data_IF_887714328896
#
_entry.id   IF_887714328896
#
_cell.length_a   1.000
_cell.length_b   1.000
_cell.length_c   1.000
_cell.angle_alpha   90.00
_cell.angle_beta   90.00
_cell.angle_gamma   90.00
#
_symmetry.space_group_name_H-M   'P 1'
#
loop_
_entity.id
_entity.type
_entity.pdbx_description
1 polymer ?
#
# COMPACT_ATOMS: atom_id res chain seq x y z
N UNK A 1 44.32 -6.80 -17.64
CA UNK A 1 43.61 -7.65 -17.38
C UNK A 1 42.64 -7.85 -16.63
N UNK A 2 42.29 -6.81 -15.66
CA UNK A 2 41.67 -6.68 -14.68
C UNK A 2 39.78 -5.87 -14.86
N UNK A 3 39.85 -5.61 -16.48
CA UNK A 3 39.27 -4.81 -16.49
C UNK A 3 37.56 -5.97 -16.98
N UNK A 4 37.71 -7.06 -17.43
CA UNK A 4 37.02 -7.88 -17.81
C UNK A 4 36.50 -8.15 -16.47
N UNK A 5 36.93 -8.92 -15.60
CA UNK A 5 36.52 -9.02 -14.18
C UNK A 5 35.31 -8.51 -13.42
N UNK A 6 35.38 -7.11 -13.47
CA UNK A 6 34.73 -5.86 -12.86
C UNK A 6 33.52 -5.90 -13.58
N UNK A 7 33.25 -6.23 -15.21
CA UNK A 7 32.37 -5.90 -15.89
C UNK A 7 31.23 -7.07 -16.22
N UNK A 8 31.83 -8.40 -15.70
CA UNK A 8 31.23 -9.54 -15.27
C UNK A 8 30.48 -9.41 -14.01
N UNK A 9 30.97 -9.36 -12.97
CA UNK A 9 30.37 -9.01 -11.82
C UNK A 9 29.38 -7.46 -11.83
N UNK A 10 29.09 -6.86 -12.49
CA UNK A 10 28.25 -5.95 -12.83
C UNK A 10 27.25 -6.41 -13.77
N UNK A 11 27.53 -7.53 -14.30
CA UNK A 11 26.51 -8.05 -15.28
C UNK A 11 25.45 -9.25 -14.85
N UNK A 12 26.58 -9.88 -13.30
CA UNK A 12 25.75 -10.97 -12.82
C UNK A 12 24.92 -10.29 -11.86
N UNK A 13 25.11 -9.32 -11.66
CA UNK A 13 24.19 -8.52 -10.42
C UNK A 13 22.61 -7.87 -10.79
N UNK A 14 22.54 -8.16 -12.52
CA UNK A 14 21.04 -8.03 -13.36
C UNK A 14 20.47 -8.96 -13.39
N UNK A 15 20.55 -10.32 -13.27
CA UNK A 15 20.24 -11.39 -13.16
C UNK A 15 20.10 -12.18 -12.27
N UNK A 16 19.57 -11.31 -10.95
CA UNK A 16 18.44 -11.64 -9.82
C UNK A 16 17.42 -11.62 -10.69
N UNK A 17 16.95 -13.35 -10.25
CA UNK A 17 15.70 -13.43 -10.97
C UNK A 17 14.54 -12.71 -11.05
N UNK A 18 13.86 -12.04 -11.98
CA UNK A 18 12.52 -11.66 -11.75
C UNK A 18 11.98 -13.00 -10.59
N UNK A 19 11.81 -12.55 -9.45
CA UNK A 19 11.23 -13.33 -8.68
C UNK A 19 9.57 -13.66 -8.45
N UNK A 20 9.48 -14.25 -8.92
CA UNK A 20 7.99 -14.53 -9.58
C UNK A 20 7.28 -14.71 -8.10
N UNK A 21 6.69 -13.90 -7.27
CA UNK A 21 5.98 -13.65 -6.34
C UNK A 21 5.35 -15.30 -6.23
N UNK A 22 5.46 -15.68 -5.55
CA UNK A 22 4.68 -16.90 -4.89
C UNK A 22 3.15 -17.05 -4.22
N UNK A 23 2.23 -16.56 -4.74
CA UNK A 23 1.07 -16.01 -4.57
C UNK A 23 0.46 -17.04 -2.94
N UNK A 24 1.04 -18.22 -3.40
CA UNK A 24 0.41 -19.32 -2.73
C UNK A 24 1.66 -19.18 -0.90
N UNK A 25 2.65 -18.61 -1.28
CA UNK A 25 2.51 -17.90 0.53
C UNK A 25 1.97 -17.10 1.35
N UNK A 26 0.97 -16.71 0.68
CA UNK A 26 -0.13 -15.79 1.17
C UNK A 26 -1.07 -16.16 1.22
N UNK A 27 -2.03 -15.55 2.04
CA UNK A 27 -3.34 -15.95 2.72
C UNK A 27 -4.30 -15.43 1.15
N UNK A 28 -5.27 -16.19 0.78
CA UNK A 28 -5.70 -15.61 -0.64
C UNK A 28 -6.66 -14.99 -0.57
N UNK A 29 -6.89 -14.13 -1.06
CA UNK A 29 -8.01 -13.23 -0.94
C UNK A 29 -9.12 -13.51 -1.44
N UNK A 30 -10.21 -14.15 -0.28
CA UNK A 30 -11.81 -13.96 -0.44
C UNK A 30 -12.54 -13.50 -0.67
N UNK A 31 -12.67 -14.01 -2.21
CA UNK A 31 -13.65 -12.77 -2.73
C UNK A 31 -13.08 -11.50 -3.63
N UNK A 32 -12.01 -11.31 -3.62
CA UNK A 32 -11.01 -10.31 -4.42
C UNK A 32 -10.67 -9.49 -3.53
N UNK A 33 -11.39 -8.37 -3.92
CA UNK A 33 -10.70 -6.72 -2.78
C UNK A 33 -12.00 -6.90 -1.53
N UNK A 34 -11.71 -7.68 -1.16
CA UNK A 34 -12.14 -7.70 0.61
C UNK A 34 -12.42 -6.27 1.15
N UNK A 35 -11.27 -5.42 1.23
CA UNK A 35 -11.44 -3.81 1.55
C UNK A 35 -12.64 -2.69 0.83
N UNK A 36 -12.45 -2.94 -0.26
CA UNK A 36 -13.75 -2.40 -0.80
C UNK A 36 -15.08 -2.88 -0.77
N UNK A 37 -15.39 -4.29 -0.75
CA UNK A 37 -16.59 -4.92 -0.26
C UNK A 37 -17.05 -4.10 1.15
N UNK A 38 -15.84 -4.35 2.32
CA UNK A 38 -16.18 -4.04 3.70
C UNK A 38 -16.97 -2.61 3.50
N UNK A 39 -15.81 -1.61 3.16
CA UNK A 39 -16.21 -0.40 2.89
C UNK A 39 -17.56 0.10 2.03
N UNK A 40 -17.98 -0.71 1.05
CA UNK A 40 -19.57 -0.40 0.24
C UNK A 40 -20.57 -0.99 1.36
N UNK A 41 -20.33 -2.31 2.07
CA UNK A 41 -21.24 -2.45 2.74
C UNK A 41 -21.70 -1.58 4.58
N UNK A 42 -20.77 -0.67 4.59
CA UNK A 42 -20.52 0.05 5.54
C UNK A 42 -21.23 1.41 5.12
N UNK A 43 -21.07 1.66 3.99
CA UNK A 43 -21.60 3.13 3.32
C UNK A 43 -23.00 3.46 4.06
N UNK A 44 -24.10 2.62 4.09
CA UNK A 44 -25.18 2.88 4.57
C UNK A 44 -25.01 3.50 5.93
N UNK A 45 -23.81 3.12 6.90
CA UNK A 45 -23.78 3.26 8.01
C UNK A 45 -22.86 4.35 8.60
N UNK A 46 -22.49 4.94 7.19
CA UNK A 46 -21.51 6.49 7.26
C UNK A 46 -22.36 7.49 7.75
N UNK A 47 -22.26 8.92 8.17
CA UNK A 47 -22.69 9.49 8.20
C UNK A 47 -23.17 10.37 6.60
N UNK A 48 -24.23 11.13 6.66
CA UNK A 48 -24.63 11.13 5.21
C UNK A 48 -23.99 12.51 4.56
N UNK A 49 -23.43 13.01 5.02
CA UNK A 49 -22.50 14.10 5.08
C UNK A 49 -20.84 13.93 5.21
N UNK A 50 -20.32 12.50 4.74
CA UNK A 50 -19.24 12.03 4.90
C UNK A 50 -18.22 12.27 3.70
N UNK A 51 -19.03 12.02 2.63
CA UNK A 51 -18.08 13.22 1.46
C UNK A 51 -17.44 14.18 1.53
N UNK A 52 -18.37 15.14 2.88
CA UNK A 52 -17.80 16.22 2.87
C UNK A 52 -16.56 16.68 3.70
N UNK A 53 -15.34 15.52 4.36
CA UNK A 53 -14.65 15.24 4.90
C UNK A 53 -13.30 16.27 4.36
N UNK A 54 -13.34 16.29 3.33
CA UNK A 54 -12.21 17.11 3.20
C UNK A 54 -12.36 18.60 2.42
N UNK A 55 -13.82 19.15 2.73
CA UNK A 55 -14.35 20.25 2.38
C UNK A 55 -13.46 21.00 3.73
N UNK A 56 -12.71 22.42 2.93
CA UNK A 56 -12.07 23.30 3.86
C UNK A 56 -13.04 24.01 5.18
N UNK A 57 -14.32 24.20 4.72
CA UNK A 57 -15.03 24.76 5.71
C UNK A 57 -15.41 23.83 6.56
N UNK A 58 -15.41 22.90 6.48
CA UNK A 58 -15.78 21.81 7.94
C UNK A 58 -15.22 22.13 8.61
N UNK A 59 -15.89 22.50 10.11
CA UNK A 59 -15.23 22.77 10.69
C UNK A 59 -14.61 21.24 12.17
N UNK A 60 -13.63 21.54 12.36
CA UNK A 60 -13.04 20.75 13.30
C UNK A 60 -13.16 19.20 14.02
N UNK A 61 -14.06 19.85 15.19
CA UNK A 61 -14.71 18.51 15.75
C UNK A 61 -15.78 18.31 14.97
N UNK A 62 -16.57 18.66 13.68
CA UNK A 62 -17.04 17.44 13.31
C UNK A 62 -16.56 16.98 11.77
N UNK A 63 -14.96 17.33 11.31
CA UNK A 63 -13.70 16.31 10.90
C UNK A 63 -14.03 15.69 11.46
N UNK A 64 -13.33 15.36 12.74
CA UNK A 64 -13.19 14.42 13.75
C UNK A 64 -13.91 13.63 13.81
N UNK A 65 -15.11 13.53 13.97
CA UNK A 65 -16.59 12.82 14.37
C UNK A 65 -16.57 12.42 13.02
N UNK A 66 -16.62 12.75 11.54
CA UNK A 66 -16.51 12.03 10.37
C UNK A 66 -15.29 10.87 10.13
N UNK A 67 -14.27 11.41 10.95
CA UNK A 67 -12.95 10.48 10.71
C UNK A 67 -13.06 9.42 11.55
N UNK A 68 -13.74 9.54 12.88
CA UNK A 68 -13.95 8.62 13.69
C UNK A 68 -15.39 7.33 13.35
N UNK A 69 -16.06 7.92 12.65
CA UNK A 69 -17.15 6.85 12.00
C UNK A 69 -16.49 6.08 10.65
N UNK A 70 -15.04 6.30 10.47
CA UNK A 70 -14.53 5.68 9.38
C UNK A 70 -14.03 4.13 10.36
N UNK A 71 -13.82 2.85 9.77
CA UNK A 71 -13.76 1.83 10.11
C UNK A 71 -12.33 1.65 9.80
N UNK A 72 -11.65 1.81 11.28
CA UNK A 72 -10.63 1.76 11.46
C UNK A 72 -10.02 0.55 11.61
N UNK A 73 -10.99 -0.59 12.00
CA UNK A 73 -10.08 -1.82 11.78
C UNK A 73 -9.57 -2.35 10.55
N UNK A 74 -10.75 -1.80 9.60
CA UNK A 74 -10.51 -1.98 7.82
C UNK A 74 -9.16 -1.43 7.69
N UNK A 75 -9.10 -0.22 7.69
CA UNK A 75 -7.67 0.73 7.84
C UNK A 75 -6.15 0.03 8.20
N UNK A 76 -6.55 -0.41 9.21
CA UNK A 76 -5.84 -1.34 10.12
C UNK A 76 -5.33 -2.32 9.29
N UNK A 77 -6.22 -3.14 9.36
CA UNK A 77 -6.04 -4.24 8.49
C UNK A 77 -5.16 -4.43 6.95
N UNK A 78 -6.07 -3.49 6.14
CA UNK A 78 -5.95 -3.63 4.52
C UNK A 78 -4.99 -2.84 4.36
N UNK A 79 -5.26 -1.55 4.19
CA UNK A 79 -4.66 -0.29 4.12
C UNK A 79 -5.25 1.21 4.32
N UNK A 80 -4.82 2.08 4.17
CA UNK A 80 -5.34 3.51 4.09
C UNK A 80 -6.35 3.76 3.41
N UNK A 81 -6.22 3.17 2.19
CA UNK A 81 -6.93 3.85 1.21
C UNK A 81 -7.55 2.68 1.32
N UNK A 82 -8.97 2.81 0.57
CA UNK A 82 -9.90 2.13 -0.57
C UNK A 82 -9.08 1.66 -1.71
N UNK A 83 -9.07 0.53 -2.23
CA UNK A 83 -8.67 0.67 -3.90
C UNK A 83 -10.14 -0.07 -4.91
N UNK A 84 -10.30 1.25 -5.36
CA UNK A 84 -11.62 0.45 -6.23
C UNK A 84 -11.22 0.20 -7.66
N UNK A 85 -12.05 -0.43 -8.41
CA UNK A 85 -11.25 -0.86 -9.74
C UNK A 85 -11.03 0.19 -10.41
N UNK A 86 -11.54 1.40 -10.40
CA UNK A 86 -11.21 2.41 -11.52
C UNK A 86 -9.24 3.05 -10.82
N UNK A 87 -9.25 3.33 -9.82
CA UNK A 87 -7.92 3.25 -9.14
C UNK A 87 -6.80 2.31 -9.40
N UNK A 88 -7.52 0.99 -9.37
CA UNK A 88 -6.05 -0.52 -9.85
C UNK A 88 -5.87 0.06 -11.21
N UNK A 89 -7.21 0.17 -12.17
CA UNK A 89 -6.70 0.27 -13.46
C UNK A 89 -6.17 1.42 -13.94
N UNK A 90 -5.90 2.51 -13.24
CA UNK A 90 -4.69 3.92 -13.58
C UNK A 90 -3.30 3.17 -13.18
N UNK A 91 -3.30 2.68 -11.70
CA UNK A 91 -2.17 1.91 -11.21
C UNK A 91 -1.52 1.48 -12.30
N UNK A 92 -2.02 0.20 -12.96
CA UNK A 92 -1.98 -0.70 -13.95
C UNK A 92 -1.37 0.15 -15.30
N UNK A 93 -1.98 1.26 -15.38
CA UNK A 93 -1.53 1.96 -16.42
C UNK A 93 -0.19 2.29 -16.72
N UNK A 94 0.16 3.40 -15.39
CA UNK A 94 1.59 3.32 -14.73
C UNK A 94 2.53 2.47 -14.92
N UNK A 95 2.52 1.30 -14.40
CA UNK A 95 3.26 0.36 -14.74
C UNK A 95 4.94 0.65 -14.93
N UNK A 96 6.02 0.10 -14.62
CA UNK A 96 6.17 -0.41 -13.18
C UNK A 96 5.98 0.28 -12.16
N UNK A 97 5.33 0.10 -10.48
CA UNK A 97 4.95 0.78 -9.83
C UNK A 97 6.25 0.23 -9.08
N UNK A 98 6.35 1.12 -7.70
CA UNK A 98 7.07 1.35 -7.08
C UNK A 98 6.26 2.01 -5.75
N UNK A 99 5.98 0.87 -4.59
CA UNK A 99 5.51 1.21 -3.81
C UNK A 99 5.85 1.55 -2.66
N UNK A 100 5.72 2.67 -1.60
CA UNK A 100 6.56 3.41 -0.53
C UNK A 100 5.68 3.70 0.45
N UNK A 101 5.99 2.68 1.68
CA UNK A 101 4.86 2.77 2.57
C UNK A 101 3.91 1.89 2.50
N UNK A 102 4.07 0.74 2.33
CA UNK A 102 3.24 -0.20 2.01
C UNK A 102 2.25 -1.36 2.68
N UNK A 103 2.88 -0.93 3.77
CA UNK A 103 1.90 -1.49 5.36
C UNK A 103 1.94 -3.11 5.10
N UNK A 104 1.14 -3.90 5.01
CA UNK A 104 0.79 -5.28 4.78
C UNK A 104 1.07 -5.87 3.41
N UNK A 105 0.88 -4.65 2.45
CA UNK A 105 1.31 -4.75 0.86
C UNK A 105 -0.63 -5.05 0.03
N UNK A 106 -1.74 -4.69 0.92
CA UNK A 106 -2.57 -4.74 0.09
C UNK A 106 -2.99 -4.65 -1.17
N UNK A 107 -2.46 -3.43 -1.33
CA UNK A 107 -2.50 -2.94 -3.05
C UNK A 107 -1.82 -3.49 -3.78
N UNK A 108 0.02 -3.68 -3.47
CA UNK A 108 0.74 -4.94 -3.72
C UNK A 108 -0.36 -6.13 -4.51
N UNK A 109 -0.52 -6.75 -3.53
CA UNK A 109 -1.15 -7.87 -3.79
C UNK A 109 -2.46 -7.60 -4.79
N UNK A 110 -3.10 -6.95 -4.72
CA UNK A 110 -4.49 -6.65 -5.93
C UNK A 110 -3.78 -6.41 -7.52
N UNK A 111 -2.99 -5.37 -7.32
CA UNK A 111 -2.03 -4.81 -8.29
C UNK A 111 -1.27 -6.48 -9.18
N UNK A 112 -0.29 -7.45 -8.24
CA UNK A 112 0.05 -8.56 -8.73
C UNK A 112 -0.88 -9.62 -9.35
N UNK A 113 -2.35 -9.37 -8.55
CA UNK A 113 -3.26 -10.92 -9.11
C UNK A 113 -3.55 -10.60 -10.47
N UNK A 114 -3.66 -9.01 -10.85
CA UNK A 114 -3.82 -8.18 -12.11
C UNK A 114 -2.32 -8.44 -13.41
N UNK A 115 -1.44 -8.85 -12.80
CA UNK A 115 -0.38 -8.70 -13.69
C UNK A 115 0.41 -7.74 -13.57
N UNK A 116 0.59 -7.02 -12.88
CA UNK A 116 1.34 -5.46 -12.59
C UNK A 116 2.17 -5.66 -11.91
N UNK A 117 3.62 -5.06 -13.16
CA UNK A 117 4.84 -5.19 -12.02
C UNK A 117 4.75 -4.04 -11.25
N UNK A 118 4.86 -4.31 -9.96
CA UNK A 118 5.04 -3.41 -8.63
C UNK A 118 5.97 -4.18 -7.69
N UNK A 119 6.90 -3.76 -6.77
CA UNK A 119 7.69 -3.68 -6.02
C UNK A 119 7.32 -2.79 -4.69
N UNK A 120 7.27 -3.40 -3.62
CA UNK A 120 6.70 -2.77 -2.39
C UNK A 120 7.61 -2.52 -1.30
N UNK A 121 7.59 -1.82 -0.65
CA UNK A 121 8.75 -1.54 0.41
C UNK A 121 7.61 -0.69 1.95
N UNK A 122 8.34 -1.00 2.69
CA UNK A 122 8.19 -0.67 3.71
C UNK A 122 9.13 -0.52 5.22
N UNK A 123 9.36 0.64 5.82
CA UNK A 123 10.44 1.01 6.73
C UNK A 123 10.17 -0.54 8.16
N UNK A 124 8.89 -0.92 8.27
CA UNK A 124 8.73 -1.39 9.35
C UNK A 124 8.34 -2.93 8.89
N UNK A 125 9.11 -4.36 8.29
CA UNK A 125 8.77 -5.86 8.02
C UNK A 125 9.29 -6.08 9.09
N UNK A 126 8.26 -7.27 9.79
CA UNK A 126 8.09 -8.11 10.85
C UNK A 126 7.60 -9.10 10.28
N UNK A 127 7.51 -10.25 10.72
CA UNK A 127 6.65 -11.74 9.85
C UNK A 127 4.96 -11.41 10.85
N UNK A 128 5.12 -10.34 11.41
CA UNK A 128 3.43 -9.75 11.34
C UNK A 128 2.93 -8.47 10.94
N UNK A 129 3.62 -8.37 9.56
CA UNK A 129 3.87 -6.96 9.02
C UNK A 129 3.23 -5.76 9.79
N UNK A 130 3.93 -5.43 11.07
CA UNK A 130 4.02 -4.70 11.70
C UNK A 130 4.22 -2.66 11.38
N UNK A 131 4.31 -2.83 9.72
CA UNK A 131 4.37 -1.99 8.85
C UNK A 131 3.60 -1.10 9.11
N UNK A 132 3.49 0.48 9.73
CA UNK A 132 2.44 1.08 10.50
C UNK A 132 1.35 0.88 11.69
N UNK A 133 2.06 0.02 12.53
CA UNK A 133 0.94 -0.50 13.80
C UNK A 133 -0.05 -1.62 13.03
N UNK A 134 0.27 -2.30 12.32
CA UNK A 134 -0.85 -3.36 11.94
C UNK A 134 -0.63 -4.27 12.34
N UNK A 135 -1.50 -5.01 12.58
CA UNK A 135 -1.80 -6.43 13.21
C UNK A 135 -1.81 -7.58 12.29
N UNK A 136 -1.61 -7.27 10.97
CA UNK A 136 -1.88 -8.29 10.10
C UNK A 136 -0.93 -9.12 9.48
N UNK A 137 -1.41 -10.34 8.84
CA UNK A 137 -0.14 -10.92 8.01
C UNK A 137 0.32 -10.69 6.78
N UNK A 138 0.92 -10.29 5.95
CA UNK A 138 1.19 -9.89 5.15
C UNK A 138 0.29 -10.80 3.75
N UNK A 139 0.52 -9.74 2.91
CA UNK A 139 -0.92 -9.79 1.45
C UNK A 139 0.26 -10.32 0.89
N UNK A 140 1.11 -10.08 0.50
CA UNK A 140 2.62 -10.38 -0.63
C UNK A 140 3.86 -9.86 0.10
N UNK A 141 5.17 -10.32 -0.99
CA UNK A 141 6.28 -9.94 -0.80
C UNK A 141 6.28 -8.34 -0.47
N UNK A 142 6.89 -8.09 0.85
CA UNK A 142 6.96 -6.52 1.43
C UNK A 142 8.88 -6.07 1.73
N UNK A 143 9.44 -5.55 0.55
CA UNK A 143 11.09 -5.48 1.05
C UNK A 143 10.84 -4.40 2.44
N UNK A 144 12.31 -4.48 3.09
CA UNK A 144 12.37 -3.36 4.29
C UNK A 144 13.28 -2.31 3.26
N UNK A 145 12.06 -1.14 3.44
CA UNK A 145 13.61 -0.05 2.96
C UNK A 145 12.81 0.82 3.04
N UNK A 146 12.96 2.29 2.77
CA UNK A 146 12.25 3.83 3.00
C UNK A 146 13.25 4.44 1.28
N UNK A 147 12.51 5.95 1.70
CA UNK A 147 12.58 6.41 0.19
C UNK A 147 14.10 6.68 -0.22
N UNK A 148 15.18 5.81 0.06
CA UNK A 148 16.62 5.58 0.06
C UNK A 148 16.32 4.80 -1.40
N UNK A 149 15.77 3.86 -1.15
CA UNK A 149 15.58 2.88 -1.82
C UNK A 149 15.35 3.23 -3.62
N UNK A 150 14.16 4.23 -3.79
CA UNK A 150 13.75 4.96 -4.75
C UNK A 150 14.69 5.26 -5.78
N UNK A 151 15.97 5.21 -5.48
CA UNK A 151 17.12 5.39 -6.32
C UNK A 151 17.67 4.44 -7.41
N UNK A 152 17.12 2.93 -6.73
CA UNK A 152 17.31 1.63 -7.83
C UNK A 152 16.11 1.83 -8.75
N UNK A 153 14.93 2.55 -8.85
CA UNK A 153 14.19 2.70 -9.80
C UNK A 153 13.62 3.69 -10.33
N UNK A 154 14.43 4.53 -11.31
CA UNK A 154 14.79 5.38 -11.59
C UNK A 154 14.23 5.64 -13.06
N UNK A 155 12.95 4.53 -13.59
CA UNK A 155 11.84 4.61 -14.57
C UNK A 155 10.61 3.98 -14.24
N UNK A 156 10.59 3.61 -12.84
CA UNK A 156 9.37 3.38 -11.95
C UNK A 156 7.94 4.42 -11.39
N UNK A 157 6.96 4.28 -11.44
CA UNK A 157 6.43 5.20 -11.02
C UNK A 157 6.05 5.19 -9.83
N UNK A 158 6.34 6.12 -8.45
CA UNK A 158 5.77 5.70 -7.29
C UNK A 158 4.17 5.71 -6.94
N UNK A 159 3.86 4.85 -5.83
CA UNK A 159 2.63 5.17 -5.68
C UNK A 159 2.92 5.22 -4.12
N UNK A 160 1.86 5.94 -3.52
CA UNK A 160 1.94 6.72 -2.44
C UNK A 160 0.70 6.61 -1.55
N UNK A 161 0.76 5.38 -0.55
CA UNK A 161 -1.02 5.15 -0.34
C UNK A 161 -0.78 5.60 1.17
N UNK A 162 -0.49 7.38 1.40
CA UNK A 162 -0.50 7.97 2.63
C UNK A 162 -1.22 7.89 3.66
N UNK A 163 -1.32 7.54 4.97
CA UNK A 163 -2.42 8.01 5.81
C UNK A 163 -2.27 9.19 5.75
N UNK A 164 -3.84 9.62 6.06
CA UNK A 164 -3.65 11.14 6.60
C UNK A 164 -3.48 11.27 8.08
N UNK A 165 -2.23 11.49 8.97
CA UNK A 165 -1.87 11.61 10.05
C UNK A 165 -2.30 13.39 10.61
N UNK A 166 -3.61 12.81 10.86
CA UNK A 166 -3.92 14.42 11.83
C UNK A 166 -3.74 13.91 12.90
N UNK A 167 -2.57 15.33 13.33
CA UNK A 167 -2.65 15.26 15.06
C UNK A 167 -3.26 14.84 15.55
N UNK A 168 -3.94 14.02 16.69
CA UNK A 168 -4.82 13.63 17.74
C UNK A 168 -3.91 15.12 18.49
N UNK A 169 -4.78 15.79 18.63
CA UNK A 169 -5.00 16.93 19.06
C UNK A 169 -5.30 16.97 20.76
N UNK A 170 -4.52 16.55 21.50
CA UNK A 170 -4.71 15.84 22.83
C UNK A 170 -5.55 16.93 23.22
N UNK A 171 -6.77 16.93 23.83
CA UNK A 171 -7.23 17.93 24.60
C UNK A 171 -6.68 18.09 26.28
N UNK A 172 -6.12 18.96 26.30
CA UNK A 172 -5.62 19.32 27.44
C UNK A 172 -6.61 19.89 28.71
#
# INVERSE_FOLDING_TARGET
MDTQKASQQQQEASEEDDDVIDHALYAPLTGGNELYNRWKANQSQLPPDFGKLFEPDLDEQHRGDLFEAEDEEAQEKYAWAVPDERALRICAHFAPLVEMGAGAGYWARLLRERGVAITAYDKDVDVNCKAAGVSARPFTKVEKGGPETLALFPNATLLLIYPMIMSKVTKS
#
